data_IF_942284653364
#
_entry.id   IF_942284653364
#
_cell.length_a   1.000
_cell.length_b   1.000
_cell.length_c   1.000
_cell.angle_alpha   90.00
_cell.angle_beta   90.00
_cell.angle_gamma   90.00
#
_symmetry.space_group_name_H-M   'P 1'
#
loop_
_entity.id
_entity.type
_entity.pdbx_description
1 polymer ?
#
# COMPACT_ATOMS: atom_id res chain seq x y z
N UNK A 1 -24.05 -7.06 13.62
CA UNK A 1 -23.17 -5.70 12.67
C UNK A 1 -21.36 -6.15 12.86
N UNK A 2 -20.45 -6.43 12.34
CA UNK A 2 -19.26 -6.96 12.78
C UNK A 2 -18.10 -5.95 13.46
N UNK A 3 -18.62 -4.68 13.58
CA UNK A 3 -17.67 -4.33 14.59
C UNK A 3 -17.31 -2.86 13.88
N UNK A 4 -17.26 -3.06 12.31
CA UNK A 4 -16.13 -2.50 11.54
C UNK A 4 -17.08 -1.41 11.37
N UNK A 5 -16.08 0.21 11.27
CA UNK A 5 -15.91 1.65 10.78
C UNK A 5 -15.79 1.26 9.58
N UNK A 6 -16.61 1.96 8.82
CA UNK A 6 -16.17 2.01 7.09
C UNK A 6 -16.12 3.41 6.41
N UNK A 7 -14.92 3.37 6.06
CA UNK A 7 -14.72 5.23 5.49
C UNK A 7 -15.07 5.05 3.88
N UNK A 8 -15.54 5.84 3.98
CA UNK A 8 -15.92 5.85 1.98
C UNK A 8 -14.55 6.53 1.91
N UNK A 9 -14.12 6.44 -0.13
CA UNK A 9 -13.50 7.38 -0.77
C UNK A 9 -13.70 8.75 -0.24
N UNK A 10 -13.33 9.65 -0.06
CA UNK A 10 -13.40 11.13 0.31
C UNK A 10 -12.73 12.47 1.48
N UNK A 11 -12.64 13.45 1.38
CA UNK A 11 -12.38 14.41 2.28
C UNK A 11 -12.99 14.66 3.69
N UNK A 12 -14.01 13.97 3.93
CA UNK A 12 -14.71 13.65 5.39
C UNK A 12 -14.46 12.59 6.03
N UNK A 13 -14.11 11.40 4.99
CA UNK A 13 -14.09 10.30 5.37
C UNK A 13 -12.30 9.72 5.70
N UNK A 14 -11.25 11.12 5.19
CA UNK A 14 -10.22 10.87 5.34
C UNK A 14 -9.84 11.82 6.95
N UNK A 15 -10.56 12.20 7.23
CA UNK A 15 -10.89 13.05 8.57
C UNK A 15 -11.53 11.97 9.57
N UNK A 16 -12.47 11.02 9.30
CA UNK A 16 -12.74 10.22 9.79
C UNK A 16 -11.61 8.70 10.06
N UNK A 17 -11.00 8.40 9.37
CA UNK A 17 -9.87 7.69 9.69
C UNK A 17 -9.00 7.87 10.59
N UNK A 18 -8.14 9.29 9.96
CA UNK A 18 -7.49 10.37 10.84
C UNK A 18 -7.65 10.49 12.57
N UNK A 19 -8.97 10.79 12.80
CA UNK A 19 -9.93 10.22 14.09
C UNK A 19 -9.76 8.80 14.84
N UNK A 20 -9.93 7.99 14.24
CA UNK A 20 -9.83 6.38 14.54
C UNK A 20 -8.36 6.11 14.69
N UNK A 21 -7.26 6.63 14.05
CA UNK A 21 -6.07 6.36 14.50
C UNK A 21 -5.67 7.01 15.67
N UNK A 22 -6.10 8.55 15.93
CA UNK A 22 -5.87 9.44 17.25
C UNK A 22 -6.64 8.63 18.21
N UNK A 23 -7.31 7.73 18.28
CA UNK A 23 -8.04 6.99 19.15
C UNK A 23 -7.08 5.72 19.55
N UNK A 24 -6.22 5.30 18.97
CA UNK A 24 -4.95 4.38 18.66
C UNK A 24 -6.23 2.74 18.36
N UNK A 25 -7.41 3.28 17.04
CA UNK A 25 -8.12 2.07 16.62
C UNK A 25 -7.09 1.38 15.46
N UNK A 26 -7.06 0.20 15.18
CA UNK A 26 -6.52 -0.29 13.85
C UNK A 26 -7.44 0.28 12.56
N UNK A 27 -6.72 0.84 11.81
CA UNK A 27 -7.10 0.93 10.25
C UNK A 27 -6.53 -0.21 9.13
N UNK A 28 -7.53 -0.48 8.49
CA UNK A 28 -7.47 -1.23 7.64
C UNK A 28 -7.63 -0.48 6.12
N UNK A 29 -6.83 -1.52 5.45
CA UNK A 29 -6.59 -0.60 3.95
C UNK A 29 -6.31 -1.87 3.17
N UNK A 30 -7.42 -1.74 1.72
CA UNK A 30 -7.28 -2.06 0.72
C UNK A 30 -6.16 -2.17 -0.16
N UNK A 31 -4.95 -2.16 0.11
CA UNK A 31 -3.50 -1.95 -0.40
C UNK A 31 -3.05 -2.29 -2.04
N UNK A 32 -3.88 -3.24 -2.77
CA UNK A 32 -3.56 -3.89 -3.48
C UNK A 32 -4.25 -3.35 -5.20
N UNK A 33 -4.69 -2.29 -4.83
CA UNK A 33 -5.87 -1.43 -5.89
C UNK A 33 -4.98 -0.86 -6.85
N UNK A 34 -5.50 -0.03 -7.64
CA UNK A 34 -4.51 1.06 -8.82
C UNK A 34 -4.54 2.25 -8.06
N UNK A 35 -3.32 2.85 -7.54
CA UNK A 35 -3.11 4.58 -6.99
C UNK A 35 -3.85 5.11 -8.09
N UNK A 36 -4.25 5.25 -9.06
CA UNK A 36 -4.57 6.69 -9.99
C UNK A 36 -3.75 7.14 -9.93
N UNK A 37 -3.82 8.50 -10.70
CA UNK A 37 -3.09 9.36 -11.21
C UNK A 37 -2.09 10.04 -10.17
N UNK A 38 -2.45 9.74 -8.96
CA UNK A 38 -2.04 9.86 -7.99
C UNK A 38 -0.95 9.27 -6.85
N UNK A 39 -1.12 8.02 -7.30
CA UNK A 39 -0.09 6.82 -6.87
C UNK A 39 1.47 7.23 -7.48
N UNK A 40 2.61 6.14 -7.02
CA UNK A 40 3.78 6.35 -6.82
C UNK A 40 4.07 5.26 -7.81
N UNK A 41 4.97 5.12 -9.08
CA UNK A 41 5.34 4.14 -10.17
C UNK A 41 6.32 3.08 -9.15
N UNK A 42 5.39 1.97 -9.41
CA UNK A 42 6.35 1.06 -8.57
C UNK A 42 6.36 -0.07 -9.74
N UNK A 43 6.95 -0.87 -9.33
CA UNK A 43 6.81 -2.66 -9.95
C UNK A 43 6.30 -3.53 -9.72
N UNK A 44 4.62 -4.01 -10.50
CA UNK A 44 4.33 -4.91 -9.44
C UNK A 44 3.74 -6.16 -10.59
N UNK A 45 4.47 -7.25 -10.11
CA UNK A 45 4.72 -8.52 -11.00
C UNK A 45 5.30 -8.64 -12.14
N UNK A 46 5.93 -7.83 -12.28
CA UNK A 46 7.39 -7.79 -13.18
C UNK A 46 6.66 -6.18 -14.40
N UNK A 47 5.65 -5.52 -13.55
CA UNK A 47 5.10 -4.92 -14.67
C UNK A 47 5.26 -3.22 -13.87
N UNK A 48 5.07 -1.92 -14.38
CA UNK A 48 4.67 -1.02 -14.13
C UNK A 48 3.45 -0.41 -13.81
N UNK A 49 3.22 -0.12 -12.47
CA UNK A 49 2.43 0.31 -12.15
C UNK A 49 2.17 1.59 -11.37
N UNK A 50 0.77 1.74 -10.69
CA UNK A 50 0.31 3.03 -9.80
C UNK A 50 0.06 2.53 -8.25
N UNK A 51 0.92 2.91 -7.56
CA UNK A 51 0.46 2.05 -5.91
C UNK A 51 0.25 3.21 -5.11
N UNK A 52 -0.80 2.82 -4.70
CA UNK A 52 -1.67 3.42 -3.50
C UNK A 52 -0.41 3.61 -2.31
N UNK A 53 -0.75 5.11 -1.64
CA UNK A 53 0.35 5.61 -0.58
C UNK A 53 -0.81 6.00 1.25
N UNK A 54 -1.73 5.36 0.61
CA UNK A 54 -2.55 5.49 1.76
C UNK A 54 -2.01 4.90 2.95
N UNK A 55 -1.14 3.82 3.08
CA UNK A 55 -0.96 3.09 4.31
C UNK A 55 0.65 3.66 4.62
N UNK A 56 1.63 4.48 3.71
CA UNK A 56 2.88 5.00 4.02
C UNK A 56 2.61 6.28 4.49
N UNK A 57 1.56 6.91 4.29
CA UNK A 57 0.84 8.19 4.64
C UNK A 57 0.69 8.13 6.50
N UNK A 58 -0.38 7.43 6.08
CA UNK A 58 -0.75 7.31 7.66
C UNK A 58 0.35 6.76 8.85
N UNK A 59 1.38 5.92 8.68
CA UNK A 59 2.21 5.18 8.81
C UNK A 59 3.14 6.73 9.25
N UNK A 60 3.54 7.41 8.69
CA UNK A 60 4.38 8.74 8.52
C UNK A 60 3.16 9.71 9.67
N UNK A 61 2.28 9.83 9.33
CA UNK A 61 1.70 10.81 10.61
C UNK A 61 1.05 10.42 11.45
N UNK A 62 1.08 9.38 11.95
CA UNK A 62 0.96 8.71 13.30
C UNK A 62 1.76 7.65 13.69
N UNK A 63 3.23 7.63 13.03
CA UNK A 63 4.29 6.89 14.18
C UNK A 63 3.77 5.25 13.91
N UNK A 64 2.89 4.96 13.29
CA UNK A 64 2.14 3.63 13.08
C UNK A 64 3.14 2.71 12.01
N UNK A 65 3.19 1.46 12.99
CA UNK A 65 3.48 -0.10 11.88
C UNK A 65 2.61 0.02 10.54
N UNK A 66 2.88 -0.21 9.70
CA UNK A 66 2.03 -1.16 8.41
C UNK A 66 2.14 -2.44 9.11
N UNK A 67 1.24 -3.16 9.12
CA UNK A 67 1.32 -4.56 9.33
C UNK A 67 0.71 -5.90 8.02
N UNK A 68 0.97 -6.60 7.29
CA UNK A 68 0.35 -6.64 6.49
C UNK A 68 -0.31 -8.10 6.81
N UNK A 69 -1.23 -7.93 6.33
CA UNK A 69 -2.10 -9.26 6.52
C UNK A 69 -2.82 -9.88 5.48
N UNK A 70 -2.83 -11.13 5.18
CA UNK A 70 -3.20 -11.88 4.13
C UNK A 70 -4.32 -12.90 4.52
N UNK A 71 -5.08 -13.65 3.51
CA UNK A 71 -5.63 -14.88 3.78
C UNK A 71 -5.61 -15.90 2.78
N UNK A 72 -5.25 -16.76 2.95
CA UNK A 72 -5.45 -18.26 2.44
C UNK A 72 -6.54 -19.52 2.33
N UNK A 73 -6.29 -20.02 1.70
CA UNK A 73 -7.60 -21.42 1.96
C UNK A 73 -7.00 -21.81 2.45
N UNK A 74 -8.25 -22.85 3.28
CA UNK A 74 -7.63 -24.31 3.60
C UNK A 74 -8.67 -25.25 2.79
N UNK A 75 -8.51 -26.49 3.15
CA UNK A 75 -9.49 -27.65 3.00
C UNK A 75 -10.68 -27.39 3.33
N UNK A 76 -10.76 -26.98 4.67
CA UNK A 76 -11.72 -26.05 5.07
C UNK A 76 -11.43 -24.64 5.67
N UNK A 77 -12.09 -23.72 5.53
CA UNK A 77 -11.69 -22.31 5.82
C UNK A 77 -10.24 -21.58 5.59
N UNK A 78 -10.30 -20.66 6.47
CA UNK A 78 -9.04 -19.46 6.10
C UNK A 78 -7.90 -19.79 6.66
N UNK A 79 -6.70 -19.54 6.29
CA UNK A 79 -5.53 -19.05 7.49
C UNK A 79 -5.29 -17.38 7.06
N UNK A 80 -5.24 -16.95 8.46
CA UNK A 80 -5.11 -15.63 8.70
C UNK A 80 -3.56 -15.37 8.76
N UNK A 81 -3.13 -14.73 7.34
CA UNK A 81 -1.44 -14.54 7.64
C UNK A 81 -0.79 -13.04 8.34
N UNK A 82 -0.19 -13.10 9.34
CA UNK A 82 0.16 -11.55 9.68
C UNK A 82 1.37 -11.55 9.94
N UNK A 83 1.92 -10.81 9.13
CA UNK A 83 3.19 -10.68 8.76
C UNK A 83 4.18 -9.67 9.24
N UNK A 84 5.57 -9.70 9.57
CA UNK A 84 6.22 -8.72 10.16
C UNK A 84 5.90 -7.81 10.12
N UNK A 85 5.62 -6.42 10.59
CA UNK A 85 5.26 -5.06 10.51
C UNK A 85 6.56 -3.91 9.78
N UNK A 86 5.89 -3.18 8.45
CA UNK A 86 6.79 -2.39 8.08
C UNK A 86 6.67 -1.32 8.75
N UNK A 87 8.20 -0.24 8.95
CA UNK A 87 8.08 0.94 9.50
C UNK A 87 8.15 1.48 8.55
N UNK A 88 7.91 3.27 9.17
CA UNK A 88 8.33 4.45 7.84
C UNK A 88 9.20 5.04 8.79
N UNK A 89 10.93 5.09 7.98
CA UNK A 89 12.02 5.32 7.93
C UNK A 89 12.04 6.74 7.75
N UNK A 90 12.11 8.13 9.14
CA UNK A 90 12.41 9.69 8.82
C UNK A 90 13.76 9.48 8.48
N UNK A 91 14.01 9.66 7.36
CA UNK A 91 15.74 9.76 6.66
C UNK A 91 15.81 11.20 6.57
N UNK A 92 14.84 11.99 6.64
CA UNK A 92 14.75 13.78 6.48
C UNK A 92 14.60 14.30 5.13
N UNK A 93 14.11 12.75 3.77
CA UNK A 93 13.39 13.09 2.64
C UNK A 93 12.18 12.29 2.21
N UNK A 94 11.35 12.80 3.05
CA UNK A 94 9.82 12.76 2.75
C UNK A 94 9.39 11.83 1.39
N UNK A 95 9.86 12.31 0.27
CA UNK A 95 9.55 11.73 -0.37
C UNK A 95 10.02 10.55 -1.15
N UNK A 96 11.67 10.34 -0.60
CA UNK A 96 12.39 8.96 -0.97
C UNK A 96 11.89 7.91 0.41
N UNK A 97 11.25 8.50 1.84
CA UNK A 97 10.96 7.82 2.67
C UNK A 97 9.44 6.56 2.42
N UNK A 98 8.45 7.55 1.67
CA UNK A 98 7.31 7.44 1.02
C UNK A 98 7.72 6.47 0.54
N UNK A 99 8.35 6.29 -0.61
CA UNK A 99 8.38 5.70 -1.86
C UNK A 99 8.97 4.45 -0.87
N UNK A 100 10.15 3.90 -0.30
CA UNK A 100 10.75 2.83 -0.02
C UNK A 100 9.87 1.90 0.94
N UNK A 101 8.58 2.80 1.91
CA UNK A 101 7.36 1.76 2.47
C UNK A 101 6.41 1.34 1.95
N UNK A 102 6.04 2.45 0.74
CA UNK A 102 4.96 2.22 -0.64
C UNK A 102 5.68 0.53 -1.33
N UNK A 103 6.81 0.77 -1.87
CA UNK A 103 7.52 -0.39 -2.27
C UNK A 103 7.20 -1.54 -1.76
N UNK A 104 8.19 -1.31 -0.40
CA UNK A 104 8.21 -2.62 1.18
C UNK A 104 6.39 -3.15 0.85
N UNK A 105 5.71 -2.45 0.80
CA UNK A 105 4.32 -2.85 0.77
C UNK A 105 3.59 -3.85 -0.09
N UNK A 106 4.12 -3.16 -1.88
CA UNK A 106 4.27 -3.99 -2.57
C UNK A 106 4.52 -5.31 -3.37
N UNK A 107 6.27 -5.07 -2.36
CA UNK A 107 6.85 -6.27 -2.75
C UNK A 107 6.13 -7.34 -2.07
N UNK A 108 5.99 -7.04 -0.72
CA UNK A 108 5.48 -8.32 0.28
C UNK A 108 3.76 -8.66 -0.53
N UNK A 109 3.57 -8.10 -0.87
CA UNK A 109 2.02 -8.37 -1.49
C UNK A 109 2.54 -9.39 -2.93
N UNK A 110 3.25 -9.21 -3.61
CA UNK A 110 4.04 -9.65 -4.73
C UNK A 110 4.15 -11.25 -4.12
N UNK A 111 4.87 -10.76 -3.52
CA UNK A 111 5.87 -11.96 -2.70
C UNK A 111 4.69 -13.47 -2.05
N UNK A 112 3.39 -13.01 -1.79
CA UNK A 112 2.07 -13.81 -1.14
C UNK A 112 1.29 -13.89 -2.12
N UNK A 113 1.24 -13.49 -3.38
CA UNK A 113 0.54 -13.28 -4.34
C UNK A 113 1.10 -14.63 -5.10
N UNK A 114 2.38 -14.71 -5.65
CA UNK A 114 3.75 -15.79 -6.37
C UNK A 114 3.01 -16.88 -5.31
N UNK A 115 2.97 -17.15 -3.67
CA UNK A 115 2.89 -18.39 -3.20
C UNK A 115 1.52 -18.98 -3.39
N UNK A 116 0.37 -18.05 -3.64
CA UNK A 116 -1.16 -18.39 -3.70
C UNK A 116 -1.67 -17.21 -4.78
N UNK A 117 -1.28 -18.22 -6.37
CA UNK A 117 -1.63 -16.80 -7.18
C UNK A 117 -2.75 -16.85 -8.01
N UNK A 118 -3.37 -18.63 -7.61
CA UNK A 118 -5.08 -18.51 -7.98
C UNK A 118 -5.82 -18.11 -6.60
N UNK A 119 -5.29 -17.65 -5.83
CA UNK A 119 -6.18 -16.82 -4.99
C UNK A 119 -6.98 -15.53 -4.77
N UNK A 120 -5.90 -15.21 -5.51
CA UNK A 120 -5.83 -13.44 -5.65
C UNK A 120 -6.80 -12.88 -6.48
N UNK A 121 -7.40 -11.88 -6.15
CA UNK A 121 -8.79 -11.67 -6.88
C UNK A 121 -8.31 -10.47 -8.55
N UNK A 122 -8.16 -11.48 -9.31
CA UNK A 122 -7.50 -11.37 -10.46
C UNK A 122 -8.52 -9.75 -11.46
N UNK A 123 -9.66 -10.29 -11.02
CA UNK A 123 -10.89 -9.00 -11.63
C UNK A 123 -9.95 -7.31 -11.53
N UNK A 124 -9.09 -7.14 -10.16
CA UNK A 124 -9.35 -5.81 -10.15
C UNK A 124 -8.13 -5.01 -11.14
N UNK A 125 -8.78 -3.77 -11.41
CA UNK A 125 -7.42 -2.90 -12.57
C UNK A 125 -6.49 -2.62 -12.62
N UNK A 126 -5.68 -3.74 -11.40
CA UNK A 126 -4.43 -2.84 -11.02
C UNK A 126 -3.52 -2.53 -11.71
N UNK A 127 -3.26 -2.51 -13.19
CA UNK A 127 -2.51 -1.43 -14.41
C UNK A 127 -3.34 -0.89 -15.30
N UNK A 128 -4.09 -0.16 -14.58
CA UNK A 128 -5.39 0.58 -15.29
C UNK A 128 -4.78 2.14 -15.49
N UNK A 129 -3.77 2.57 -14.69
CA UNK A 129 -2.92 3.80 -14.61
C UNK A 129 -1.78 3.60 -15.31
N UNK A 130 -1.44 4.20 -16.63
CA UNK A 130 -0.46 3.81 -17.44
C UNK A 130 0.27 5.14 -16.22
N UNK A 131 1.60 4.78 -16.61
CA UNK A 131 3.09 5.23 -15.71
C UNK A 131 3.04 7.12 -16.18
N UNK A 132 2.90 7.18 -17.45
CA UNK A 132 2.91 8.15 -17.96
C UNK A 132 1.74 9.35 -17.72
N UNK A 133 0.38 8.88 -17.30
CA UNK A 133 -0.66 9.46 -17.04
C UNK A 133 -0.82 9.63 -15.34
N UNK A 134 0.54 9.67 -14.31
CA UNK A 134 0.91 9.80 -13.26
C UNK A 134 1.12 11.02 -13.19
N UNK A 135 0.64 11.85 -12.14
CA UNK A 135 1.52 13.20 -11.46
C UNK A 135 2.74 13.21 -11.12
N UNK A 136 3.12 14.56 -11.59
CA UNK A 136 4.47 14.26 -12.16
C UNK A 136 5.17 13.27 -12.14
N UNK A 137 5.43 12.24 -13.12
CA UNK A 137 5.83 11.14 -13.42
C UNK A 137 7.36 11.53 -13.32
N UNK A 138 7.85 12.27 -14.08
CA UNK A 138 9.43 12.29 -14.24
C UNK A 138 10.36 12.50 -12.54
N UNK A 139 9.20 13.53 -12.21
CA UNK A 139 9.80 13.64 -10.98
C UNK A 139 9.79 12.38 -9.81
N UNK A 140 9.11 11.40 -9.88
CA UNK A 140 8.47 10.50 -8.98
C UNK A 140 9.51 9.61 -9.50
N UNK A 141 9.83 8.83 -10.87
CA UNK A 141 10.91 8.25 -11.40
C UNK A 141 11.71 8.29 -10.76
N UNK A 142 12.66 9.74 -10.55
CA UNK A 142 14.02 10.63 -9.91
C UNK A 142 13.87 9.85 -9.10
N UNK A 143 12.81 9.86 -8.13
CA UNK A 143 13.23 9.39 -6.66
C UNK A 143 12.98 8.08 -6.60
N UNK A 144 12.63 7.41 -7.43
CA UNK A 144 12.35 6.07 -7.37
C UNK A 144 13.84 6.02 -7.92
N UNK A 145 14.40 6.07 -9.01
CA UNK A 145 16.20 5.57 -8.96
C UNK A 145 16.92 6.15 -7.99
N UNK A 146 16.67 7.22 -7.28
CA UNK A 146 17.91 7.66 -6.11
C UNK A 146 17.36 6.19 -4.77
N UNK A 147 16.10 6.23 -5.00
CA UNK A 147 16.19 5.44 -3.56
C UNK A 147 16.71 4.02 -4.11
N UNK A 148 16.84 3.33 -5.29
CA UNK A 148 17.50 2.13 -5.73
C UNK A 148 18.86 2.05 -5.72
N UNK A 149 19.17 3.49 -6.01
CA UNK A 149 20.91 3.50 -6.11
C UNK A 149 21.04 3.77 -5.06
N UNK A 150 20.30 3.74 -3.90
CA UNK A 150 20.55 3.56 -2.18
C UNK A 150 21.04 1.98 -1.59
N UNK A 151 20.41 1.24 -2.15
CA UNK A 151 20.28 -0.07 -2.06
C UNK A 151 21.44 -0.85 -2.13
#
# INVERSE_FOLDING_TARGET
MVGLEVFARGGSEMRGAAQAMKAKKLLGFLADQDGWYQGLPVMFLGQESSAVTGPASFAKKFKAPVVPVFASRKEKGHIVHILPPLYYEDTGDVEKDMFRLTEATVKITEDFIKEHPDEWLWFQHRWNTKIHEIVDIEHKLQVREAVHEEQ
#
